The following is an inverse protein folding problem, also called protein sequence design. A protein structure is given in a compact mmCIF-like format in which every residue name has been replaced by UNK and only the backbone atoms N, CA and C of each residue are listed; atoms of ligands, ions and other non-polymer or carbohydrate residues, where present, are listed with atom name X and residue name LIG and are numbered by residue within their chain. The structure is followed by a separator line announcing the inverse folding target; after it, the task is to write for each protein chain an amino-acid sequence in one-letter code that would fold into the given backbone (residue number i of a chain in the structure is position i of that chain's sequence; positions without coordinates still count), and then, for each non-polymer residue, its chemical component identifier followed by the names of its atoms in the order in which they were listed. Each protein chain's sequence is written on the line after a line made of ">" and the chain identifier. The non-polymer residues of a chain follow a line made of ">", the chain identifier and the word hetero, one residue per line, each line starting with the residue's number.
data_IF_604465671393
#
_entry.id   IF_604465671393
#
_cell.length_a   1.000
_cell.length_b   1.000
_cell.length_c   1.000
_cell.angle_alpha   90.00
_cell.angle_beta   90.00
_cell.angle_gamma   90.00
#
_symmetry.space_group_name_H-M   'P 1'
#
loop_
_entity.id
_entity.type
_entity.pdbx_description
1 polymer ?
#
# COMPACT_ATOMS: atom_id res chain seq x y z
N UNK A 1 49.59 -33.64 -39.14
CA UNK A 1 48.33 -34.04 -38.98
C UNK A 1 47.74 -32.68 -37.84
N UNK A 2 46.94 -32.36 -39.21
CA UNK A 2 45.32 -32.62 -39.42
C UNK A 2 44.43 -32.88 -38.43
N UNK A 3 42.95 -32.03 -38.14
CA UNK A 3 42.35 -31.39 -39.62
C UNK A 3 41.78 -30.68 -38.79
N UNK A 4 41.17 -29.10 -39.86
CA UNK A 4 39.87 -28.82 -39.87
C UNK A 4 38.67 -28.70 -39.23
N UNK A 5 38.09 -27.03 -39.17
CA UNK A 5 36.54 -27.12 -38.58
C UNK A 5 36.26 -26.17 -39.45
N UNK A 6 35.37 -26.05 -40.34
CA UNK A 6 34.64 -25.60 -41.23
C UNK A 6 33.56 -24.28 -41.01
N UNK A 7 33.50 -22.94 -41.43
CA UNK A 7 32.51 -21.96 -41.21
C UNK A 7 31.64 -21.77 -41.97
N UNK A 8 30.50 -22.18 -41.46
CA UNK A 8 29.39 -22.30 -42.70
C UNK A 8 28.78 -20.63 -42.48
N UNK A 9 28.24 -20.03 -43.50
CA UNK A 9 27.86 -18.58 -44.12
C UNK A 9 26.47 -18.95 -44.56
N UNK A 10 25.37 -18.45 -43.96
CA UNK A 10 23.89 -18.55 -44.68
C UNK A 10 23.64 -17.55 -44.74
N UNK A 11 23.08 -17.37 -45.93
CA UNK A 11 23.02 -16.21 -46.88
C UNK A 11 21.42 -15.62 -46.74
N UNK A 12 21.09 -14.27 -46.15
CA UNK A 12 19.91 -13.95 -46.20
C UNK A 12 19.54 -13.45 -47.99
N UNK A 13 18.58 -13.86 -48.18
CA UNK A 13 17.68 -13.51 -49.60
C UNK A 13 16.62 -12.42 -49.14
N UNK A 14 16.53 -11.66 -49.63
CA UNK A 14 15.36 -10.51 -49.53
C UNK A 14 14.32 -10.93 -50.57
N UNK A 15 13.27 -10.39 -50.54
CA UNK A 15 12.19 -10.38 -50.91
C UNK A 15 11.57 -8.68 -51.42
N UNK A 16 11.86 -8.18 -52.53
CA UNK A 16 10.99 -6.95 -53.34
C UNK A 16 10.08 -7.46 -53.69
N UNK A 17 9.12 -6.60 -53.42
CA UNK A 17 7.62 -6.82 -54.10
C UNK A 17 7.03 -5.27 -53.97
N UNK A 18 7.42 -4.87 -55.80
CA UNK A 18 7.32 -3.11 -55.92
C UNK A 18 5.73 -2.58 -56.25
N UNK A 19 5.98 -1.52 -55.92
CA UNK A 19 5.23 -0.41 -56.34
C UNK A 19 4.66 -0.85 -57.64
N UNK A 20 2.97 -0.51 -58.04
CA UNK A 20 2.37 0.01 -59.13
C UNK A 20 1.05 1.64 -58.61
N UNK A 21 1.40 2.17 -59.66
CA UNK A 21 0.49 3.33 -59.48
C UNK A 21 -0.89 3.74 -59.84
N UNK A 22 -1.71 4.17 -59.45
CA UNK A 22 -3.07 5.19 -59.67
C UNK A 22 -3.99 4.37 -60.52
N UNK A 23 -4.96 4.61 -59.54
CA UNK A 23 -6.47 5.20 -60.76
C UNK A 23 -7.02 6.08 -59.50
N UNK A 24 -7.41 7.20 -59.69
CA UNK A 24 -8.35 7.69 -58.59
C UNK A 24 -9.80 7.74 -59.68
N UNK A 25 -10.99 7.77 -58.72
CA UNK A 25 -12.12 8.54 -58.92
C UNK A 25 -13.06 7.53 -57.75
N UNK A 26 -13.90 8.74 -57.12
CA UNK A 26 -15.48 8.60 -56.77
C UNK A 26 -15.67 8.87 -55.01
N UNK A 27 -15.77 9.89 -55.00
CA UNK A 27 -16.73 10.60 -54.01
C UNK A 27 -17.55 9.38 -53.07
N UNK A 28 -17.96 8.97 -52.01
CA UNK A 28 -18.40 8.51 -51.21
C UNK A 28 -18.14 8.14 -50.02
N UNK A 29 -18.51 8.97 -48.80
CA UNK A 29 -18.33 8.52 -47.68
C UNK A 29 -19.42 7.52 -47.22
N UNK A 30 -18.68 6.26 -46.40
CA UNK A 30 -19.43 5.88 -45.47
C UNK A 30 -18.42 5.91 -44.30
N UNK A 31 -19.32 6.17 -43.21
CA UNK A 31 -19.67 6.05 -41.61
C UNK A 31 -17.58 5.57 -41.24
N UNK A 32 -17.83 6.41 -40.26
CA UNK A 32 -16.11 6.98 -39.57
C UNK A 32 -16.54 5.83 -38.30
N UNK A 33 -16.59 4.23 -38.93
CA UNK A 33 -16.51 3.10 -37.71
C UNK A 33 -15.30 3.14 -37.13
N UNK A 34 -14.69 3.99 -36.20
CA UNK A 34 -13.61 3.97 -35.24
C UNK A 34 -13.67 2.86 -35.06
N UNK A 35 -12.75 1.91 -35.20
CA UNK A 35 -12.18 0.37 -34.50
C UNK A 35 -11.48 1.11 -32.93
N UNK A 36 -12.55 1.29 -31.89
CA UNK A 36 -11.86 1.19 -30.90
C UNK A 36 -10.40 0.32 -30.60
N UNK A 37 -9.02 0.82 -30.20
CA UNK A 37 -8.51 -0.11 -30.19
C UNK A 37 -8.63 -0.83 -28.61
N UNK A 38 -8.68 -1.98 -28.54
CA UNK A 38 -8.96 -2.69 -27.29
C UNK A 38 -8.16 -2.04 -26.24
N UNK A 39 -9.25 -1.54 -25.08
CA UNK A 39 -8.39 -0.74 -23.95
C UNK A 39 -7.68 -2.52 -23.49
N UNK A 40 -6.48 -1.78 -23.24
CA UNK A 40 -4.56 -2.49 -22.67
C UNK A 40 -5.07 -2.93 -20.95
N UNK A 41 -5.73 -1.99 -20.57
CA UNK A 41 -6.15 -2.35 -18.84
C UNK A 41 -7.52 -3.16 -19.57
N UNK A 42 -7.22 -4.23 -18.02
CA UNK A 42 -8.08 -5.47 -17.64
C UNK A 42 -9.37 -4.61 -17.41
N UNK A 43 -10.78 -5.63 -17.56
CA UNK A 43 -11.66 -4.71 -17.01
C UNK A 43 -12.11 -4.88 -15.19
N UNK A 44 -12.11 -3.58 -14.86
CA UNK A 44 -11.83 -3.11 -13.32
C UNK A 44 -13.12 -4.32 -12.82
N UNK A 45 -12.52 -5.20 -11.49
CA UNK A 45 -12.87 -6.40 -11.15
C UNK A 45 -14.48 -6.06 -9.97
N UNK A 46 -15.09 -7.08 -10.04
CA UNK A 46 -16.12 -6.51 -9.35
C UNK A 46 -15.79 -6.81 -7.92
N UNK A 47 -15.09 -7.64 -7.55
CA UNK A 47 -14.32 -7.89 -6.25
C UNK A 47 -13.31 -7.21 -5.59
N UNK A 48 -13.14 -7.14 -4.58
CA UNK A 48 -12.19 -6.20 -3.69
C UNK A 48 -11.62 -6.92 -2.31
N UNK A 49 -9.91 -7.15 -2.61
CA UNK A 49 -9.78 -7.54 -1.10
C UNK A 49 -8.95 -5.89 -0.49
N UNK A 50 -9.32 -5.45 0.67
CA UNK A 50 -8.72 -4.08 1.30
C UNK A 50 -8.21 -4.67 2.40
N UNK A 51 -6.81 -4.35 2.56
CA UNK A 51 -5.87 -4.29 3.51
C UNK A 51 -5.52 -3.51 4.59
N UNK A 52 -6.53 -3.09 6.12
CA UNK A 52 -5.60 -1.83 6.69
C UNK A 52 -4.45 -2.22 7.17
N UNK A 53 -3.41 -1.54 7.16
CA UNK A 53 -2.35 -1.98 7.72
C UNK A 53 -2.30 -0.41 9.00
N UNK A 54 -2.17 -0.76 9.99
CA UNK A 54 -3.06 0.38 10.78
C UNK A 54 -1.62 0.41 12.20
N UNK A 55 -1.15 1.50 11.93
CA UNK A 55 -0.28 1.97 13.30
C UNK A 55 -0.32 1.86 14.24
N UNK A 56 0.03 0.90 15.40
CA UNK A 56 -0.45 0.45 17.20
C UNK A 56 0.36 1.41 17.77
N UNK A 57 1.43 1.98 17.24
CA UNK A 57 2.16 3.27 18.41
C UNK A 57 1.21 4.24 19.62
N UNK A 58 1.96 4.70 20.14
CA UNK A 58 1.30 5.21 21.02
C UNK A 58 0.79 6.40 21.00
N UNK A 59 0.88 7.33 19.79
CA UNK A 59 0.54 8.21 19.48
C UNK A 59 -0.97 8.67 18.18
N UNK A 60 -1.18 7.25 17.90
CA UNK A 60 -2.36 7.00 17.20
C UNK A 60 -3.38 6.93 17.54
N UNK A 61 -3.79 7.19 18.67
CA UNK A 61 -5.21 7.43 19.74
C UNK A 61 -6.16 7.99 18.64
N UNK A 62 -6.18 9.51 18.28
CA UNK A 62 -7.25 10.03 17.59
C UNK A 62 -7.28 9.98 16.18
N UNK A 63 -6.34 9.48 15.72
CA UNK A 63 -6.06 9.30 14.03
C UNK A 63 -7.17 8.11 13.81
N UNK A 64 -6.99 7.10 14.94
CA UNK A 64 -7.81 5.59 14.80
C UNK A 64 -8.85 5.77 15.01
N UNK A 65 -9.26 6.71 15.99
CA UNK A 65 -10.60 7.13 15.90
C UNK A 65 -11.60 7.79 14.74
N UNK A 66 -10.60 8.94 14.32
CA UNK A 66 -11.09 9.41 13.11
C UNK A 66 -11.02 8.02 11.75
N UNK A 67 -10.32 7.20 11.50
CA UNK A 67 -10.43 6.13 10.85
C UNK A 67 -11.20 5.09 11.07
N UNK A 68 -12.00 4.78 12.85
CA UNK A 68 -13.00 4.06 12.35
C UNK A 68 -13.73 5.06 12.19
N UNK A 69 -14.47 6.36 12.11
CA UNK A 69 -15.45 7.05 12.56
C UNK A 69 -15.80 7.05 10.52
N UNK A 70 -14.77 7.16 9.97
CA UNK A 70 -15.04 7.77 8.46
C UNK A 70 -14.68 6.51 7.35
N UNK A 71 -14.36 5.20 8.20
CA UNK A 71 -14.41 4.21 7.78
C UNK A 71 -15.69 3.44 6.68
N UNK A 72 -17.15 3.91 7.70
CA UNK A 72 -18.26 3.66 7.01
C UNK A 72 -18.41 4.43 5.76
N UNK A 73 -18.19 5.49 5.65
CA UNK A 73 -18.33 6.19 4.15
C UNK A 73 -17.44 5.88 3.41
N UNK A 74 -16.47 5.44 3.67
CA UNK A 74 -15.88 4.81 2.68
C UNK A 74 -16.24 3.47 2.17
N UNK A 75 -17.20 2.54 2.88
CA UNK A 75 -17.21 0.96 2.42
C UNK A 75 -18.91 1.20 1.71
N UNK A 76 -19.57 2.55 2.75
CA UNK A 76 -20.78 2.67 1.48
C UNK A 76 -20.36 2.82 0.13
N UNK A 77 -19.15 4.03 0.40
CA UNK A 77 -19.12 4.23 -1.33
C UNK A 77 -18.37 3.30 -2.37
N UNK A 78 -17.66 2.02 -1.35
CA UNK A 78 -16.96 1.19 -2.15
C UNK A 78 -18.11 0.12 -2.56
N UNK A 79 -19.56 -0.29 -1.81
CA UNK A 79 -20.68 -0.60 -2.10
C UNK A 79 -22.22 -0.71 -2.73
N UNK A 80 -21.52 0.64 -2.83
CA UNK A 80 -23.33 1.82 -3.03
C UNK A 80 -22.85 2.22 -4.73
N UNK A 81 -21.60 2.87 -4.59
CA UNK A 81 -21.19 3.37 -5.95
C UNK A 81 -21.60 4.97 -5.92
N UNK A 82 -22.18 5.50 -4.81
CA UNK A 82 -22.27 6.60 -4.55
C UNK A 82 -21.18 7.13 -3.33
N UNK A 83 -20.28 7.89 -3.91
CA UNK A 83 -19.04 8.38 -4.21
C UNK A 83 -18.67 9.34 -3.10
N UNK A 84 -19.74 10.25 -3.12
CA UNK A 84 -19.96 11.76 -2.53
C UNK A 84 -20.64 11.58 -1.16
N UNK A 85 -21.33 10.58 -1.46
CA UNK A 85 -22.85 10.44 -0.36
C UNK A 85 -24.24 11.60 -0.56
N UNK A 86 -24.27 11.53 -1.91
CA UNK A 86 -25.18 12.67 -2.03
C UNK A 86 -27.06 11.95 -2.41
N UNK A 87 -26.57 10.26 -2.25
CA UNK A 87 -27.78 9.40 -2.49
C UNK A 87 -27.34 9.19 -4.30
N UNK A 88 -26.40 9.98 -4.81
CA UNK A 88 -26.84 9.33 -6.52
C UNK A 88 -25.53 8.02 -6.40
N UNK A 89 -25.38 7.27 -7.80
CA UNK A 89 -24.52 6.38 -8.29
C UNK A 89 -24.01 6.95 -9.25
N UNK A 90 -22.54 7.21 -8.38
CA UNK A 90 -21.70 7.50 -9.68
C UNK A 90 -20.92 6.64 -10.72
N UNK A 91 -20.51 5.34 -9.73
CA UNK A 91 -19.97 4.12 -10.35
C UNK A 91 -20.35 2.79 -10.11
N UNK A 92 -20.55 1.84 -10.78
CA UNK A 92 -20.81 0.35 -10.68
C UNK A 92 -19.96 0.10 -9.25
N UNK A 93 -20.56 -0.29 -8.07
CA UNK A 93 -19.61 -0.83 -6.92
C UNK A 93 -18.91 -2.27 -7.03
N UNK A 94 -18.50 -2.45 -5.80
CA UNK A 94 -18.18 -3.89 -5.70
C UNK A 94 -19.31 -4.97 -5.54
N UNK A 95 -19.57 -5.86 -5.65
CA UNK A 95 -20.49 -6.98 -5.75
C UNK A 95 -20.04 -7.55 -4.37
N UNK A 96 -18.59 -7.45 -4.04
CA UNK A 96 -17.98 -8.31 -2.51
C UNK A 96 -16.75 -7.74 -2.00
N UNK A 97 -16.73 -7.55 -0.70
CA UNK A 97 -15.45 -7.41 -0.13
C UNK A 97 -15.60 -7.55 0.56
N UNK A 98 -13.73 -7.79 1.17
CA UNK A 98 -13.30 -8.40 1.77
C UNK A 98 -12.39 -7.94 2.82
N UNK A 99 -12.31 -7.46 4.10
CA UNK A 99 -11.45 -6.58 5.05
C UNK A 99 -10.32 -7.52 5.98
N UNK A 100 -9.32 -7.36 5.10
CA UNK A 100 -8.09 -7.87 6.97
C UNK A 100 -7.20 -6.18 7.25
N UNK A 101 -7.18 -7.00 8.43
CA UNK A 101 -6.44 -5.47 9.41
C UNK A 101 -5.43 -6.29 10.05
N UNK A 102 -3.99 -5.69 9.80
CA UNK A 102 -2.83 -5.89 10.28
C UNK A 102 -2.43 -4.90 11.19
N UNK A 103 -1.34 -4.93 11.93
CA UNK A 103 -1.19 -3.98 12.40
C UNK A 103 0.73 -3.72 11.70
N UNK A 104 1.52 -3.04 12.36
CA UNK A 104 3.10 -2.63 12.00
C UNK A 104 3.97 -2.98 12.54
N UNK A 105 3.52 -4.09 13.80
CA UNK A 105 4.78 -4.63 14.77
C UNK A 105 5.02 -5.79 14.50
N UNK A 106 6.22 -5.48 13.56
CA UNK A 106 6.88 -6.86 13.22
C UNK A 106 7.86 -7.15 14.23
N UNK A 107 8.07 -6.66 15.28
CA UNK A 107 9.19 -7.06 16.53
C UNK A 107 10.46 -6.43 16.29
N UNK A 108 10.99 -6.71 16.78
CA UNK A 108 12.67 -6.00 16.29
C UNK A 108 13.46 -7.15 16.69
N UNK A 109 13.31 -8.38 15.46
CA UNK A 109 14.54 -9.25 15.86
C UNK A 109 14.50 -10.00 16.28
N UNK A 110 14.41 -10.25 17.64
CA UNK A 110 14.81 -10.38 18.89
C UNK A 110 14.95 -9.57 20.27
N UNK A 111 15.63 -8.24 19.85
CA UNK A 111 16.39 -7.62 20.87
C UNK A 111 15.18 -6.90 21.66
N UNK A 112 15.36 -6.72 23.00
CA UNK A 112 14.72 -6.24 23.67
C UNK A 112 14.29 -4.80 23.65
N UNK A 113 13.38 -4.56 23.66
CA UNK A 113 13.04 -2.98 23.04
C UNK A 113 12.18 -2.97 24.48
N UNK A 114 11.96 -1.55 25.07
CA UNK A 114 10.71 -1.36 26.35
C UNK A 114 9.68 -1.37 25.71
N UNK A 115 8.94 -0.92 24.57
CA UNK A 115 8.00 -0.70 24.13
C UNK A 115 7.49 -1.88 22.98
N UNK A 116 8.21 -2.61 22.56
CA UNK A 116 8.27 -4.10 21.47
C UNK A 116 8.34 -5.23 22.69
N UNK A 117 7.21 -5.54 22.89
CA UNK A 117 6.62 -6.72 23.65
C UNK A 117 6.93 -8.16 23.17
N UNK A 118 6.65 -8.20 21.94
CA UNK A 118 7.01 -9.53 21.24
C UNK A 118 8.10 -9.31 20.31
N UNK A 119 9.54 -8.91 20.52
CA UNK A 119 10.76 -8.85 20.33
C UNK A 119 10.96 -9.51 18.64
N UNK A 120 10.70 -10.76 19.05
CA UNK A 120 11.00 -11.78 17.45
C UNK A 120 10.19 -11.42 16.52
N UNK A 121 8.82 -11.39 16.14
CA UNK A 121 7.75 -11.50 15.47
C UNK A 121 7.02 -10.24 15.60
N UNK A 122 6.79 -9.42 16.38
CA UNK A 122 5.53 -8.71 16.57
C UNK A 122 4.07 -9.44 16.49
N UNK A 123 3.64 -8.69 16.15
CA UNK A 123 2.25 -9.30 15.56
C UNK A 123 1.74 -9.84 14.16
N UNK A 124 3.37 -9.78 13.13
CA UNK A 124 3.92 -10.61 12.02
C UNK A 124 3.28 -10.42 10.70
N UNK A 125 2.70 -9.34 10.17
CA UNK A 125 1.61 -9.22 9.58
C UNK A 125 0.44 -10.68 9.46
N UNK A 126 0.22 -11.47 10.45
CA UNK A 126 -1.04 -11.80 10.45
C UNK A 126 -2.16 -11.17 10.80
N UNK A 127 -3.32 -11.50 10.07
CA UNK A 127 -4.72 -11.21 10.44
C UNK A 127 -5.16 -10.96 11.85
N UNK A 128 -5.71 -9.78 12.32
CA UNK A 128 -5.94 -9.41 13.66
C UNK A 128 -7.61 -9.84 13.52
N UNK A 129 -7.51 -10.75 14.65
CA UNK A 129 -8.68 -11.35 15.43
C UNK A 129 -9.43 -10.82 16.89
N UNK A 130 -8.66 -9.47 17.33
CA UNK A 130 -8.81 -9.37 18.64
C UNK A 130 -9.54 -7.49 18.26
N UNK A 131 -10.56 -7.78 19.07
CA UNK A 131 -11.34 -6.76 19.42
C UNK A 131 -11.05 -6.24 20.65
N UNK A 132 -11.05 -4.67 20.74
CA UNK A 132 -11.13 -3.70 21.89
C UNK A 132 -12.70 -3.84 22.36
N UNK A 133 -12.70 -4.71 23.89
CA UNK A 133 -13.86 -4.90 24.26
C UNK A 133 -13.92 -3.14 25.38
N UNK A 134 -13.04 -2.24 25.72
CA UNK A 134 -13.26 -1.47 25.99
C UNK A 134 -13.96 0.09 25.32
N UNK A 135 -13.59 -0.59 23.84
CA UNK A 135 -14.65 0.32 23.05
C UNK A 135 -16.04 -0.28 23.03
N UNK A 136 -17.20 0.71 23.27
CA UNK A 136 -18.70 0.36 23.44
C UNK A 136 -19.07 -0.36 22.07
N UNK A 137 -19.66 -0.82 21.75
CA UNK A 137 -20.34 -1.73 20.93
C UNK A 137 -19.32 -2.96 20.36
N UNK A 138 -17.85 -2.77 20.86
CA UNK A 138 -17.11 -4.07 20.20
C UNK A 138 -16.57 -5.58 20.70
N UNK A 139 -16.74 -6.26 20.05
CA UNK A 139 -16.64 -7.82 20.46
C UNK A 139 -15.27 -8.18 21.11
N UNK A 140 -14.84 -8.97 21.72
CA UNK A 140 -13.46 -9.39 21.72
C UNK A 140 -13.15 -10.22 20.94
N UNK A 141 -13.49 -10.42 19.75
CA UNK A 141 -13.20 -11.64 18.74
C UNK A 141 -13.45 -11.21 17.68
N UNK A 142 -12.91 -11.47 16.17
CA UNK A 142 -13.75 -11.11 15.00
C UNK A 142 -13.26 -12.41 14.30
N UNK A 143 -13.81 -13.07 12.63
CA UNK A 143 -12.93 -13.38 11.70
C UNK A 143 -11.86 -12.64 11.74
N UNK A 144 -10.82 -13.09 11.08
CA UNK A 144 -9.47 -13.06 10.47
C UNK A 144 -9.82 -12.31 9.05
N UNK A 145 -10.92 -12.52 8.38
CA UNK A 145 -11.62 -12.08 7.13
C UNK A 145 -12.77 -11.46 7.42
N UNK A 146 -13.07 -10.23 7.33
CA UNK A 146 -14.39 -9.97 7.31
C UNK A 146 -14.77 -9.63 5.48
N UNK A 147 -15.81 -10.32 5.32
CA UNK A 147 -16.53 -10.23 3.77
C UNK A 147 -18.19 -9.98 3.92
N UNK A 148 -18.35 -8.88 3.02
CA UNK A 148 -19.46 -8.60 2.79
C UNK A 148 -20.03 -8.87 1.25
N UNK A 149 -21.10 -9.22 0.97
CA UNK A 149 -21.84 -9.40 -0.03
C UNK A 149 -23.24 -8.69 -0.15
N UNK A 150 -24.03 -8.41 -1.33
CA UNK A 150 -25.25 -8.01 -1.27
C UNK A 150 -26.55 -7.95 -0.54
N UNK A 151 -26.54 -9.70 -0.21
CA UNK A 151 -27.32 -10.09 1.18
C UNK A 151 -27.05 -9.94 2.06
N UNK A 152 -25.94 -9.36 2.81
CA UNK A 152 -25.12 -10.21 3.77
C UNK A 152 -25.45 -8.87 4.93
N UNK A 153 -25.61 -8.62 6.04
CA UNK A 153 -26.00 -7.49 6.99
C UNK A 153 -25.18 -6.41 6.60
N UNK A 154 -24.91 -5.72 5.83
CA UNK A 154 -24.10 -3.76 5.69
C UNK A 154 -23.62 -3.47 7.26
N UNK A 155 -24.64 -3.09 7.80
CA UNK A 155 -24.63 -2.35 9.05
C UNK A 155 -23.67 -3.26 9.81
N UNK A 156 -23.99 -4.21 10.23
CA UNK A 156 -22.79 -5.78 10.99
C UNK A 156 -21.56 -5.41 10.37
N UNK A 157 -21.17 -5.70 9.35
CA UNK A 157 -19.93 -5.22 8.79
C UNK A 157 -19.28 -4.20 8.71
N UNK A 158 -20.13 -3.48 8.53
CA UNK A 158 -19.28 -1.69 8.87
C UNK A 158 -18.76 -1.76 10.21
N UNK A 159 -20.06 -1.70 11.42
CA UNK A 159 -19.55 -2.31 12.99
C UNK A 159 -18.50 -3.15 12.86
N UNK A 160 -18.29 -3.91 12.72
CA UNK A 160 -16.98 -4.94 12.93
C UNK A 160 -15.91 -4.74 12.11
N UNK A 161 -15.98 -4.23 11.01
CA UNK A 161 -15.09 -3.37 10.74
C UNK A 161 -14.14 -2.34 10.90
N UNK A 162 -15.09 -1.05 12.09
CA UNK A 162 -15.08 -0.45 12.34
C UNK A 162 -13.71 -0.80 13.97
N UNK A 163 -14.73 -1.67 14.37
CA UNK A 163 -14.09 -2.33 15.53
C UNK A 163 -12.84 -2.97 15.46
N UNK A 164 -12.57 -3.57 14.17
CA UNK A 164 -11.37 -4.23 14.09
C UNK A 164 -10.41 -3.49 13.89
N UNK A 165 -10.38 -2.34 12.77
CA UNK A 165 -9.70 -1.47 12.48
C UNK A 165 -8.98 -0.31 13.85
N UNK A 166 -9.52 -0.40 15.34
CA UNK A 166 -9.10 0.04 16.53
C UNK A 166 -7.72 -0.68 16.78
N UNK A 167 -6.77 -0.90 16.70
CA UNK A 167 -5.53 -1.99 16.61
C UNK A 167 -5.22 -1.72 18.39
N UNK A 168 -5.48 -0.49 19.09
CA UNK A 168 -4.84 -0.24 20.48
C UNK A 168 -3.18 0.85 19.93
N UNK A 169 -2.52 1.32 20.74
CA UNK A 169 -1.69 1.92 20.98
C UNK A 169 -0.14 1.60 21.64
N UNK A 170 -0.42 0.73 22.24
CA UNK A 170 0.54 -0.57 23.28
C UNK A 170 1.56 -1.22 22.24
N UNK A 171 1.61 -0.94 20.88
CA UNK A 171 2.93 -1.30 19.88
C UNK A 171 4.13 -1.04 20.11
N UNK A 172 4.61 -1.84 19.05
CA UNK A 172 6.45 -1.80 18.86
C UNK A 172 6.57 0.04 18.53
N UNK A 173 7.46 0.91 18.99
CA UNK A 173 7.94 2.08 18.50
C UNK A 173 8.83 2.04 17.32
N UNK A 174 8.52 0.99 16.53
CA UNK A 174 9.25 0.62 15.16
C UNK A 174 8.57 0.09 13.97
N UNK A 175 8.38 1.56 13.54
CA UNK A 175 6.99 0.77 12.88
C UNK A 175 7.43 0.24 11.47
N UNK A 176 7.02 -0.76 11.24
CA UNK A 176 7.50 -1.64 9.83
C UNK A 176 6.30 -2.22 9.20
N UNK A 177 5.84 -1.19 8.35
CA UNK A 177 4.05 -0.52 7.87
C UNK A 177 4.71 -1.60 6.53
N UNK A 178 5.85 -1.67 5.67
CA UNK A 178 6.08 -1.76 4.35
C UNK A 178 6.16 -3.35 4.26
N UNK A 179 6.74 -4.02 5.40
CA UNK A 179 7.35 -5.38 5.57
C UNK A 179 5.75 -5.95 6.24
N UNK A 180 4.78 -5.45 6.94
CA UNK A 180 4.06 -5.92 7.15
C UNK A 180 2.98 -6.12 6.40
N UNK A 181 2.78 -5.27 6.01
CA UNK A 181 1.90 -5.36 4.20
C UNK A 181 2.53 -6.49 3.43
N UNK A 182 3.56 -6.28 2.99
CA UNK A 182 3.97 -7.38 1.83
C UNK A 182 3.88 -8.43 2.80
N UNK A 183 4.31 -9.10 3.89
CA UNK A 183 4.09 -10.38 4.41
C UNK A 183 2.76 -10.69 4.33
N UNK A 184 1.84 -9.86 4.61
CA UNK A 184 0.44 -9.87 4.87
C UNK A 184 -0.31 -11.10 3.82
N UNK A 185 0.28 -10.06 2.92
CA UNK A 185 -0.21 -10.79 1.04
C UNK A 185 0.78 -11.82 0.29
N UNK A 186 1.77 -11.98 0.71
CA UNK A 186 2.35 -12.73 -0.16
C UNK A 186 2.23 -14.28 0.25
N UNK A 187 1.95 -15.05 -1.22
CA UNK A 187 1.80 -16.39 -0.36
C UNK A 187 3.12 -16.96 -1.01
N UNK A 188 3.50 -18.25 0.16
CA UNK A 188 4.88 -19.05 0.32
C UNK A 188 5.07 -19.54 -1.62
N UNK A 189 4.34 -19.65 -2.22
CA UNK A 189 4.80 -19.95 -3.80
C UNK A 189 3.48 -19.20 -4.90
N UNK A 190 3.90 -19.45 -6.00
CA UNK A 190 2.89 -18.49 -7.09
C UNK A 190 1.82 -19.18 -7.05
N UNK A 191 1.00 -18.17 -7.19
CA UNK A 191 -0.52 -18.78 -7.11
C UNK A 191 -1.47 -18.50 -8.43
N UNK A 192 -2.43 -18.59 -8.37
CA UNK A 192 -3.47 -18.01 -9.62
C UNK A 192 -3.36 -16.35 -9.75
N UNK A 193 -3.07 -15.50 -8.39
CA UNK A 193 -3.38 -14.17 -8.70
C UNK A 193 -1.78 -13.95 -9.07
N UNK A 194 -1.37 -13.82 -8.66
CA UNK A 194 0.29 -13.93 -8.66
C UNK A 194 0.88 -13.69 -10.39
N UNK A 195 1.72 -12.82 -10.75
CA UNK A 195 2.56 -12.52 -11.64
C UNK A 195 2.85 -13.52 -11.98
N UNK A 196 3.08 -13.62 -13.68
CA UNK A 196 4.55 -15.06 -14.08
C UNK A 196 5.82 -14.63 -13.27
N UNK A 197 6.19 -13.28 -13.19
CA UNK A 197 7.44 -12.99 -12.70
C UNK A 197 7.51 -13.36 -11.14
N UNK A 198 6.23 -13.32 -10.04
CA UNK A 198 6.35 -13.57 -9.03
C UNK A 198 7.07 -14.40 -8.35
N UNK A 199 7.85 -13.80 -7.52
CA UNK A 199 8.90 -14.71 -6.40
C UNK A 199 8.64 -14.34 -5.25
N UNK A 200 8.86 -15.71 -4.41
CA UNK A 200 7.88 -15.17 -2.90
C UNK A 200 9.02 -14.89 -1.86
N UNK A 201 8.52 -13.53 -1.58
CA UNK A 201 9.74 -12.90 -0.71
C UNK A 201 9.49 -13.77 0.94
N UNK A 202 11.08 -14.01 1.24
CA UNK A 202 11.31 -14.47 2.55
C UNK A 202 11.40 -13.43 3.30
N UNK A 203 10.96 -13.30 4.74
CA UNK A 203 11.17 -12.57 5.90
C UNK A 203 12.04 -12.86 6.81
N UNK A 204 11.89 -12.36 8.32
CA UNK A 204 12.74 -12.20 9.22
C UNK A 204 12.75 -13.94 9.77
N UNK A 205 14.05 -14.54 9.79
CA UNK A 205 14.28 -15.90 10.54
C UNK A 205 14.22 -16.66 8.94
N UNK A 206 13.64 -16.41 7.95
CA UNK A 206 13.30 -16.82 6.78
C UNK A 206 11.89 -17.26 6.98
N UNK A 207 11.04 -17.37 7.49
CA UNK A 207 9.79 -17.29 7.36
C UNK A 207 9.23 -16.71 5.92
N UNK A 208 7.93 -17.51 5.47
CA UNK A 208 7.14 -17.13 4.06
C UNK A 208 6.25 -16.02 4.52
N UNK A 209 5.47 -15.91 3.51
CA UNK A 209 4.56 -14.25 3.82
C UNK A 209 3.29 -15.29 4.12
N UNK A 210 2.46 -15.03 4.50
CA UNK A 210 0.78 -15.56 5.38
C UNK A 210 -0.49 -15.40 4.19
N UNK A 211 -0.33 -14.83 2.91
CA UNK A 211 -1.54 -14.96 2.21
C UNK A 211 -2.37 -16.44 1.75
N UNK A 212 -1.29 -17.86 1.80
CA UNK A 212 -1.96 -19.19 1.65
C UNK A 212 -1.63 -19.56 3.23
N UNK A 213 -1.42 -19.09 3.94
CA UNK A 213 -0.97 -19.81 5.77
C UNK A 213 -1.60 -19.12 6.64
N UNK A 214 -1.13 -18.24 7.47
CA UNK A 214 -1.71 -17.59 8.79
C UNK A 214 -3.49 -16.70 8.25
N UNK A 215 -3.11 -16.16 6.74
CA UNK A 215 -3.81 -15.15 6.49
C UNK A 215 -4.93 -15.90 4.62
N UNK A 216 -4.75 -17.12 5.08
CA UNK A 216 -5.56 -18.20 3.93
C UNK A 216 -6.95 -17.78 3.48
N UNK A 217 -7.11 -17.44 2.62
CA UNK A 217 -8.54 -16.86 2.53
C UNK A 217 -8.72 -15.74 2.17
N UNK A 218 -8.08 -14.73 2.59
CA UNK A 218 -7.86 -12.98 2.30
C UNK A 218 -7.71 -12.56 0.76
N UNK A 219 -6.78 -13.05 0.07
CA UNK A 219 -6.48 -12.40 -0.87
C UNK A 219 -7.46 -13.74 -2.03
N UNK A 220 -7.87 -13.13 -2.75
CA UNK A 220 -8.48 -13.87 -3.96
C UNK A 220 -8.19 -13.17 -5.15
N UNK A 221 -8.41 -14.58 -6.33
CA UNK A 221 -7.65 -14.42 -7.52
C UNK A 221 -8.03 -13.66 -8.19
N UNK A 222 -9.75 -12.93 -8.42
CA UNK A 222 -9.93 -12.15 -9.00
C UNK A 222 -10.29 -10.72 -8.69
N UNK A 223 -9.63 -10.59 -7.92
CA UNK A 223 -10.23 -9.57 -7.10
C UNK A 223 -8.95 -8.09 -6.93
N UNK A 224 -9.95 -7.07 -6.86
CA UNK A 224 -8.84 -5.74 -6.70
C UNK A 224 -8.01 -6.11 -5.13
N UNK A 225 -6.99 -5.75 -5.74
CA UNK A 225 -6.07 -5.54 -4.34
C UNK A 225 -5.75 -4.24 -3.78
N UNK A 226 -6.28 -3.74 -2.78
CA UNK A 226 -5.96 -2.21 -2.14
C UNK A 226 -5.19 -2.63 -0.37
N UNK A 227 -4.31 -1.76 -0.51
CA UNK A 227 -3.72 -1.87 0.74
C UNK A 227 -3.78 -0.22 1.06
N UNK A 228 -4.25 0.07 2.36
CA UNK A 228 -4.28 1.01 3.13
C UNK A 228 -3.34 1.07 3.98
N UNK A 229 -2.24 2.08 4.12
CA UNK A 229 -1.57 2.11 5.27
C UNK A 229 -1.90 3.50 6.36
N UNK A 230 -2.17 3.23 7.64
CA UNK A 230 -2.03 4.07 8.21
C UNK A 230 -0.87 4.60 9.34
N UNK A 231 -0.35 5.70 9.48
CA UNK A 231 0.92 5.99 10.41
C UNK A 231 1.33 7.13 10.44
N UNK A 232 1.29 7.74 11.25
CA UNK A 232 2.10 8.97 11.68
C UNK A 232 3.94 9.10 11.46
N UNK A 233 4.07 7.69 11.58
CA UNK A 233 5.54 7.60 11.45
C UNK A 233 6.44 6.89 9.93
N UNK A 234 7.66 6.94 9.99
CA UNK A 234 8.52 6.55 8.97
C UNK A 234 8.28 4.86 9.36
N UNK A 235 8.22 4.27 7.94
CA UNK A 235 8.96 2.82 7.36
C UNK A 235 10.53 2.76 8.26
N UNK A 236 10.43 1.42 9.28
CA UNK A 236 11.71 0.61 9.78
C UNK A 236 12.08 -0.02 9.06
N UNK A 237 11.19 -0.56 8.42
CA UNK A 237 11.14 -2.39 8.10
C UNK A 237 12.78 -3.05 7.53
N UNK A 238 13.00 -3.15 8.71
CA UNK A 238 14.46 -3.74 8.88
C UNK A 238 14.93 -4.80 8.40
N UNK A 239 15.87 -5.52 7.60
CA UNK A 239 16.83 -6.36 6.98
C UNK A 239 18.06 -6.53 7.96
N UNK A 240 18.26 -5.51 8.65
CA UNK A 240 19.43 -6.00 9.40
C UNK A 240 18.69 -5.66 11.03
N UNK A 241 18.13 -6.46 12.11
CA UNK A 241 17.38 -6.53 13.37
C UNK A 241 18.06 -5.32 14.57
N UNK A 242 20.26 -5.78 14.28
CA UNK A 242 20.73 -4.57 15.26
C UNK A 242 20.49 -3.59 15.42
N UNK A 243 19.85 -2.98 14.12
CA UNK A 243 19.22 -1.60 14.11
C UNK A 243 18.75 -0.72 15.08
N UNK A 244 17.89 -1.90 16.06
CA UNK A 244 16.94 -1.78 17.12
C UNK A 244 17.74 -2.03 18.46
N UNK A 245 18.93 -3.02 18.50
CA UNK A 245 19.83 -3.25 19.36
C UNK A 245 20.59 -2.14 19.85
N UNK A 246 20.11 -1.90 21.25
CA UNK A 246 20.29 -0.28 22.37
C UNK A 246 22.17 0.08 22.00
N UNK A 247 22.87 -1.05 22.29
CA UNK A 247 24.15 -1.11 22.44
C UNK A 247 24.62 -1.55 21.46
N UNK A 248 24.21 -1.41 19.81
CA UNK A 248 24.97 -1.93 18.50
C UNK A 248 26.21 -0.82 18.68
N UNK A 249 27.12 -1.85 18.32
CA UNK A 249 28.56 -1.20 17.87
C UNK A 249 28.67 -0.48 16.35
N UNK A 250 27.67 -0.72 15.22
CA UNK A 250 27.27 -0.62 14.33
C UNK A 250 26.50 1.07 14.23
N UNK A 251 25.33 0.62 14.84
CA UNK A 251 24.17 1.89 14.76
C UNK A 251 24.44 2.74 15.86
N UNK A 252 25.45 3.95 15.98
CA UNK A 252 25.47 4.34 17.28
C UNK A 252 24.94 5.60 17.41
N UNK A 253 24.17 6.28 16.42
CA UNK A 253 23.32 7.16 16.58
C UNK A 253 22.12 7.50 17.81
N UNK A 254 20.98 7.68 18.01
CA UNK A 254 20.20 8.04 18.64
C UNK A 254 19.40 6.98 18.26
N UNK A 255 18.42 5.76 19.33
CA UNK A 255 17.34 4.85 18.62
C UNK A 255 16.58 5.31 17.84
N UNK A 256 16.32 6.56 18.25
CA UNK A 256 15.11 6.90 17.31
C UNK A 256 15.37 7.37 16.05
N UNK A 257 16.53 7.50 15.72
CA UNK A 257 16.93 8.24 14.36
C UNK A 257 17.45 7.23 13.55
N UNK A 258 18.14 6.20 14.18
CA UNK A 258 18.56 4.70 13.12
C UNK A 258 17.95 4.50 11.52
N UNK A 259 16.53 4.39 11.77
CA UNK A 259 16.16 3.92 10.44
C UNK A 259 16.24 4.91 9.65
N UNK A 260 16.35 6.43 10.09
CA UNK A 260 16.82 7.39 8.99
C UNK A 260 18.39 7.58 8.89
N UNK A 261 18.80 6.90 9.64
CA UNK A 261 20.43 7.28 9.46
C UNK A 261 21.57 6.28 8.93
N UNK A 262 20.84 5.29 8.50
CA UNK A 262 21.43 4.25 8.40
C UNK A 262 20.34 3.37 7.40
N UNK A 263 19.91 4.46 6.78
CA UNK A 263 18.52 3.63 6.27
C UNK A 263 18.72 2.48 4.78
N UNK A 264 20.42 2.84 3.62
CA UNK A 264 20.59 1.99 3.23
C UNK A 264 21.22 0.87 3.96
N UNK A 265 21.75 0.89 4.75
CA UNK A 265 22.55 -0.51 5.62
C UNK A 265 21.96 -1.51 6.41
N UNK A 266 20.65 -0.52 6.96
CA UNK A 266 19.69 -1.55 8.04
C UNK A 266 18.69 -1.79 7.02
N UNK A 267 17.56 -1.35 6.65
CA UNK A 267 16.75 -1.30 5.96
C UNK A 267 16.24 -2.05 4.70
N UNK A 268 15.31 -2.63 4.39
CA UNK A 268 15.45 -3.16 2.98
C UNK A 268 15.32 -2.31 1.96
N UNK A 269 15.69 -2.28 1.06
CA UNK A 269 15.86 -1.63 -0.30
C UNK A 269 14.22 -1.71 -0.75
N UNK A 270 13.39 -0.58 -1.24
CA UNK A 270 12.47 -0.59 -2.28
C UNK A 270 11.77 -1.57 -2.71
N UNK A 271 12.96 -1.86 -3.71
CA UNK A 271 12.75 -2.43 -4.95
C UNK A 271 12.09 -3.67 -4.32
N UNK A 272 12.49 -4.45 -3.38
CA UNK A 272 11.96 -5.72 -2.55
C UNK A 272 10.25 -5.11 -2.53
N UNK A 273 9.78 -3.81 -1.98
CA UNK A 273 8.21 -3.92 -1.65
C UNK A 273 7.85 -3.46 -3.13
N UNK A 274 8.31 -2.54 -4.42
CA UNK A 274 7.71 -2.49 -5.55
C UNK A 274 7.75 -4.53 -6.46
N UNK A 275 8.79 -4.88 -6.07
CA UNK A 275 8.98 -6.05 -7.02
C UNK A 275 7.56 -7.06 -6.48
N UNK A 276 7.69 -7.29 -5.06
CA UNK A 276 6.89 -8.01 -3.92
C UNK A 276 5.14 -7.54 -4.32
N UNK A 277 5.14 -6.41 -4.21
CA UNK A 277 3.64 -5.37 -4.42
C UNK A 277 2.51 -6.17 -5.82
N UNK A 278 3.85 -5.33 -6.93
CA UNK A 278 3.47 -5.90 -7.89
C UNK A 278 3.49 -7.34 -8.75
N UNK A 279 3.85 -8.14 -8.08
CA UNK A 279 4.05 -9.62 -8.17
C UNK A 279 2.94 -10.37 -7.61
N UNK A 280 2.32 -9.91 -6.71
CA UNK A 280 0.76 -10.21 -6.28
C UNK A 280 -0.30 -9.90 -7.13
N UNK A 281 -0.30 -9.34 -8.28
CA UNK A 281 -1.12 -9.39 -9.12
C UNK A 281 -1.08 -9.79 -10.62
N UNK A 282 -1.64 -10.20 -11.42
CA UNK A 282 -1.26 -10.48 -12.95
C UNK A 282 -0.66 -9.10 -13.85
N UNK A 283 -1.89 -8.32 -13.60
CA UNK A 283 -1.32 -6.68 -13.70
C UNK A 283 -1.91 -5.77 -12.86
N UNK A 284 -0.36 -4.96 -12.94
CA UNK A 284 -0.38 -3.94 -12.17
C UNK A 284 -1.35 -2.79 -11.81
N UNK A 285 -2.19 -2.90 -12.48
CA UNK A 285 -3.68 -1.83 -12.63
C UNK A 285 -4.79 -2.42 -11.28
N UNK A 286 -4.19 -4.01 -11.06
CA UNK A 286 -5.32 -4.70 -10.00
C UNK A 286 -4.78 -4.59 -8.90
N UNK A 287 -3.90 -3.79 -8.47
CA UNK A 287 -2.84 -3.12 -7.54
C UNK A 287 -3.60 -1.83 -6.96
N UNK A 288 -4.29 -1.44 -5.92
CA UNK A 288 -4.07 -0.08 -5.06
C UNK A 288 -3.69 -0.17 -4.11
N UNK A 289 -2.73 1.02 -3.97
CA UNK A 289 -1.86 1.45 -2.63
C UNK A 289 -1.96 3.22 -2.21
N UNK A 290 -2.67 2.87 -1.27
CA UNK A 290 -2.97 4.72 -0.54
C UNK A 290 -2.82 4.33 0.52
N UNK A 291 -1.60 4.91 1.38
CA UNK A 291 -1.30 5.59 2.59
C UNK A 291 -1.65 7.13 2.74
N UNK A 292 -2.38 6.39 3.60
CA UNK A 292 -2.73 7.63 5.23
C UNK A 292 -1.18 8.13 5.73
N UNK A 293 -0.62 9.28 5.60
CA UNK A 293 0.84 9.17 6.50
C UNK A 293 1.17 10.39 6.67
N UNK A 294 1.89 11.25 7.12
CA UNK A 294 2.54 12.39 7.44
C UNK A 294 2.81 13.34 6.08
N UNK A 295 1.87 13.68 5.39
CA UNK A 295 1.82 14.95 4.02
C UNK A 295 0.82 15.93 4.79
N UNK A 296 1.57 17.09 4.78
CA UNK A 296 0.41 18.56 5.34
C UNK A 296 -0.64 18.32 4.11
N UNK A 297 -1.74 19.14 4.92
CA UNK A 297 -3.04 18.66 4.32
C UNK A 297 -2.80 19.73 2.82
N UNK A 298 -2.49 20.66 3.00
CA UNK A 298 -2.14 21.33 1.92
C UNK A 298 -1.57 21.28 0.75
N UNK A 299 -0.84 19.64 0.74
CA UNK A 299 0.11 18.55 0.02
C UNK A 299 -1.14 17.58 -0.61
N UNK A 300 -2.10 17.54 0.14
CA UNK A 300 -2.74 16.23 -0.19
C UNK A 300 -3.33 16.46 -1.81
N UNK A 301 -3.82 15.67 -2.43
CA UNK A 301 -4.42 15.77 -3.68
C UNK A 301 -6.11 15.81 -3.29
N UNK A 302 -6.93 17.07 -4.00
CA UNK A 302 -8.16 16.82 -4.09
C UNK A 302 -8.84 15.73 -4.24
N UNK A 303 -10.32 15.00 -3.81
CA UNK A 303 -10.56 13.91 -4.66
C UNK A 303 -10.73 13.98 -6.25
N UNK A 304 -10.43 13.01 -6.52
CA UNK A 304 -10.31 12.91 -8.88
C UNK A 304 -9.13 13.39 -9.13
N UNK A 305 -8.14 14.29 -8.44
CA UNK A 305 -6.74 15.33 -9.01
C UNK A 305 -5.88 14.42 -8.79
N UNK A 306 -4.57 14.15 -9.71
CA UNK A 306 -3.07 13.38 -9.97
C UNK A 306 -2.39 14.19 -8.26
N UNK A 307 -1.61 13.15 -8.12
CA UNK A 307 -0.52 13.69 -7.02
C UNK A 307 0.89 14.64 -7.61
N UNK A 308 0.63 15.28 -6.66
CA UNK A 308 1.65 16.21 -7.42
C UNK A 308 3.24 15.69 -6.73
N UNK A 309 3.26 14.40 -7.35
CA UNK A 309 4.73 13.41 -6.74
C UNK A 309 6.02 15.00 -6.83
N UNK A 310 6.20 15.59 -7.63
CA UNK A 310 7.45 16.72 -7.56
C UNK A 310 7.25 17.44 -5.82
N UNK A 311 6.54 17.65 -5.85
CA UNK A 311 6.08 18.06 -4.21
C UNK A 311 6.42 17.13 -2.86
N UNK A 312 6.24 15.96 -4.03
CA UNK A 312 6.01 14.62 -2.30
C UNK A 312 7.34 14.61 -2.00
N UNK A 313 7.93 13.64 -3.33
CA UNK A 313 9.28 13.26 -3.33
C UNK A 313 10.37 13.52 -4.23
N UNK A 314 10.14 15.00 -4.92
CA UNK A 314 10.78 15.51 -6.14
C UNK A 314 12.29 15.97 -5.25
N UNK A 315 12.83 16.54 -6.26
CA UNK A 315 14.45 16.84 -6.10
C UNK A 315 14.94 18.29 -5.13
N UNK A 316 15.39 18.36 -4.76
CA UNK A 316 15.56 19.38 -3.90
C UNK A 316 15.63 20.86 -4.32
N UNK A 317 14.32 21.64 -3.86
CA UNK A 317 14.06 22.75 -5.10
C UNK A 317 12.99 22.73 -5.14
N UNK A 318 11.96 21.20 -5.47
CA UNK A 318 10.85 21.28 -5.79
C UNK A 318 9.99 20.49 -4.72
N UNK A 319 10.57 19.48 -4.04
CA UNK A 319 9.84 18.88 -2.58
C UNK A 319 9.73 19.89 -1.93
N UNK A 320 8.59 19.90 -1.11
CA UNK A 320 8.03 20.79 0.08
C UNK A 320 8.77 20.41 1.41
N UNK A 321 9.77 21.48 1.53
CA UNK A 321 10.41 21.54 2.78
C UNK A 321 10.42 21.09 3.90
N UNK A 322 8.89 20.80 3.84
CA UNK A 322 8.35 19.83 4.95
C UNK A 322 8.50 18.38 5.23
N UNK A 323 8.72 18.02 3.75
CA UNK A 323 8.67 16.70 3.74
C UNK A 323 10.63 16.32 3.58
N UNK A 324 10.92 17.36 3.49
CA UNK A 324 12.69 16.64 4.07
C UNK A 324 12.96 16.48 5.44
N UNK A 325 13.77 14.99 5.53
CA UNK A 325 13.97 14.70 6.73
C UNK A 325 15.32 15.32 7.15
N UNK A 326 15.23 16.05 8.12
CA UNK A 326 16.11 16.46 9.05
C UNK A 326 15.67 16.43 10.53
N UNK A 327 17.02 16.40 11.45
CA UNK A 327 16.86 16.19 13.04
C UNK A 327 16.72 17.39 13.26
N UNK A 328 15.59 17.50 14.94
CA UNK A 328 15.46 18.83 15.07
C UNK A 328 16.13 18.95 15.74
N UNK A 329 16.98 20.49 15.38
CA UNK A 329 17.56 21.15 16.23
C UNK A 329 17.35 21.41 17.94
N UNK A 330 15.94 21.90 17.86
CA UNK A 330 15.36 20.92 19.64
C UNK A 330 14.79 20.12 20.25
N UNK A 331 15.07 19.21 19.47
CA UNK A 331 14.90 17.62 19.79
C UNK A 331 15.53 16.72 19.42
N UNK A 332 17.15 16.69 19.35
CA UNK A 332 18.05 15.75 18.39
C UNK A 332 17.90 14.32 18.76
N UNK A 333 16.85 13.74 18.89
CA UNK A 333 16.19 12.55 19.29
C UNK A 333 15.06 12.29 18.00
N UNK A 334 14.92 13.18 17.28
CA UNK A 334 13.88 12.35 16.57
C UNK A 334 13.77 14.03 15.04
N UNK A 335 13.12 13.51 14.19
CA UNK A 335 12.87 14.79 12.84
C UNK A 335 12.53 15.79 13.39
N UNK A 336 12.54 16.47 12.38
CA UNK A 336 11.43 17.54 12.54
C UNK A 336 9.97 17.51 11.96
N UNK A 337 8.81 17.13 12.85
CA UNK A 337 7.91 16.68 12.05
C UNK A 337 7.18 17.73 10.79
N UNK A 338 6.34 16.81 9.74
CA UNK A 338 6.14 17.40 8.75
C UNK A 338 4.58 18.00 8.92
N UNK A 339 4.06 17.59 9.66
CA UNK A 339 2.72 17.99 10.22
C UNK A 339 2.54 17.99 11.99
N UNK A 340 1.78 18.99 12.20
CA UNK A 340 1.63 18.77 13.82
C UNK A 340 0.40 19.92 14.15
N UNK A 341 -0.50 18.88 14.58
CA UNK A 341 -2.07 19.20 14.70
C UNK A 341 -1.84 19.45 16.24
N UNK A 342 -2.53 20.78 17.01
CA UNK A 342 -2.92 20.62 18.36
C UNK A 342 -3.92 19.75 18.50
N UNK A 343 -3.61 18.69 19.33
CA UNK A 343 -4.50 18.30 20.26
C UNK A 343 -5.32 16.30 19.04
N UNK A 344 -4.07 16.33 18.14
CA UNK A 344 -4.63 15.32 17.28
C UNK A 344 -3.08 14.42 17.13
N UNK A 345 -2.20 15.20 16.96
CA UNK A 345 -0.94 13.80 17.02
C UNK A 345 0.31 15.09 16.19
N UNK A 346 1.75 14.36 15.82
CA UNK A 346 2.85 15.02 15.23
C UNK A 346 3.19 13.94 14.50
N UNK A 347 3.08 14.31 13.20
CA UNK A 347 3.36 13.11 12.11
C UNK A 347 5.35 13.47 11.45
N UNK A 348 5.84 12.60 11.36
CA UNK A 348 6.90 12.49 10.28
C UNK A 348 6.95 12.47 9.04
N UNK A 349 8.06 13.22 8.20
CA UNK A 349 7.88 12.99 6.85
C UNK A 349 8.02 11.25 6.35
N UNK A 350 7.31 10.55 5.58
CA UNK A 350 7.20 9.18 5.03
C UNK A 350 7.50 9.03 3.76
N UNK A 351 8.98 9.68 3.35
CA UNK A 351 9.99 9.67 2.56
C UNK A 351 9.88 8.23 1.98
N UNK A 352 10.04 6.85 2.77
CA UNK A 352 10.17 5.92 1.62
C UNK A 352 8.78 5.15 1.44
N UNK A 353 7.55 5.65 2.28
CA UNK A 353 6.49 5.34 2.00
C UNK A 353 5.57 5.97 0.66
N UNK A 354 6.16 7.26 0.38
CA UNK A 354 5.93 8.13 -0.55
C UNK A 354 6.73 7.75 -1.89
N UNK A 355 8.17 7.87 -1.95
CA UNK A 355 9.13 6.38 -3.08
C UNK A 355 8.78 5.71 -3.33
N UNK A 356 7.63 4.45 -2.81
CA UNK A 356 7.21 3.69 -3.12
C UNK A 356 5.83 3.90 -3.68
N UNK A 357 4.75 4.53 -3.15
CA UNK A 357 3.66 4.76 -4.02
C UNK A 357 4.14 5.35 -5.21
N UNK A 358 4.79 6.13 -5.13
CA UNK A 358 5.25 6.99 -6.92
C UNK A 358 5.85 6.00 -7.64
N UNK A 359 6.97 4.98 -6.89
CA UNK A 359 7.26 3.88 -7.89
C UNK A 359 5.95 2.70 -8.49
N UNK A 360 5.11 2.90 -7.36
CA UNK A 360 3.64 1.74 -7.82
C UNK A 360 3.24 2.19 -8.86
N UNK A 361 2.88 3.53 -8.84
CA UNK A 361 2.27 4.16 -9.59
C UNK A 361 3.17 4.05 -11.32
N UNK A 362 4.01 4.75 -11.18
CA UNK A 362 5.29 4.49 -12.68
C UNK A 362 4.72 2.91 -13.27
N UNK A 363 4.83 2.43 -12.26
CA UNK A 363 4.54 0.67 -13.02
C UNK A 363 2.99 0.36 -13.51
N UNK A 364 1.65 1.59 -12.91
CA UNK A 364 0.51 1.48 -13.32
C UNK A 364 -0.36 0.83 -12.53
N UNK A 365 0.49 0.30 -11.03
CA UNK A 365 -0.85 0.55 -9.88
C UNK A 365 -1.94 1.78 -9.51
N UNK A 366 -2.83 1.80 -9.32
CA UNK A 366 -3.55 3.10 -8.66
C UNK A 366 -3.13 3.55 -7.60
N UNK A 367 -3.19 4.56 -7.08
CA UNK A 367 -2.21 4.86 -6.11
C UNK A 367 -3.07 6.39 -5.81
N UNK A 368 -2.93 6.63 -4.34
CA UNK A 368 -3.28 7.82 -3.82
C UNK A 368 -2.68 8.55 -2.70
N UNK A 369 -2.82 9.50 -1.85
CA UNK A 369 -2.33 9.94 -1.31
C UNK A 369 -3.23 10.86 -0.20
N UNK A 370 -3.05 10.35 1.35
CA UNK A 370 -4.19 11.00 2.30
C UNK A 370 -3.19 11.68 3.67
N UNK A 371 -3.34 12.63 3.70
CA UNK A 371 -2.92 13.18 5.20
C UNK A 371 -3.37 12.33 6.28
N UNK A 372 -2.17 12.31 7.62
CA UNK A 372 -3.17 11.43 8.63
C UNK A 372 -3.26 12.95 9.34
N UNK A 373 -2.67 13.78 8.87
CA UNK A 373 -3.17 15.36 9.82
C UNK A 373 -4.42 16.04 9.38
N UNK A 374 -5.14 14.99 9.10
CA UNK A 374 -6.43 16.03 8.95
C UNK A 374 -7.61 15.17 10.25
N UNK A 375 -8.21 16.23 10.26
CA UNK A 375 -9.33 16.10 11.35
C UNK A 375 -10.13 14.70 11.12
N UNK A 376 -10.71 14.74 9.56
CA UNK A 376 -11.48 13.28 9.51
C UNK A 376 -10.47 13.13 7.99
N UNK A 377 -10.75 11.51 7.66
CA UNK A 377 -10.92 11.00 6.92
C UNK A 377 -11.67 10.75 5.78
N UNK A 378 -12.85 11.47 5.52
CA UNK A 378 -14.07 11.77 5.00
C UNK A 378 -13.30 12.01 3.11
N UNK A 379 -12.66 12.93 3.14
CA UNK A 379 -12.19 13.70 1.81
C UNK A 379 -10.63 12.45 1.15
N UNK A 380 -9.59 11.87 2.20
CA UNK A 380 -8.89 11.04 1.78
C UNK A 380 -9.61 9.78 0.98
N UNK A 381 -11.16 9.20 1.81
CA UNK A 381 -11.87 8.15 1.42
C UNK A 381 -12.63 8.00 -0.10
N UNK A 382 -13.00 9.46 -0.21
CA UNK A 382 -13.58 9.62 -1.19
C UNK A 382 -12.56 9.66 -2.40
N UNK A 383 -11.14 10.22 -2.09
CA UNK A 383 -10.22 10.23 -2.96
C UNK A 383 -10.03 8.87 -3.35
N UNK A 384 -9.73 7.74 -2.35
CA UNK A 384 -9.70 6.48 -2.72
C UNK A 384 -10.93 5.26 -3.29
N UNK A 385 -12.09 5.69 -2.65
CA UNK A 385 -13.02 5.37 -3.73
C UNK A 385 -13.22 5.68 -4.64
N UNK A 386 -13.11 7.13 -5.43
CA UNK A 386 -12.77 7.20 -6.61
C UNK A 386 -11.73 6.51 -7.34
N UNK A 387 -10.46 6.62 -6.79
CA UNK A 387 -9.22 5.76 -7.27
C UNK A 387 -9.64 4.34 -7.63
N UNK A 388 -10.74 3.62 -6.61
CA UNK A 388 -10.59 1.85 -7.18
C UNK A 388 -11.98 2.04 -8.00
N UNK A 389 -12.97 2.99 -8.54
CA UNK A 389 -13.97 2.67 -9.01
C UNK A 389 -14.32 3.19 -10.55
N UNK A 390 -13.00 4.47 -10.51
CA UNK A 390 -13.03 5.16 -11.76
C UNK A 390 -12.04 4.22 -12.42
#
# INVERSE_FOLDING_TARGET
>A
MGVFVARIAVVFIGVLIGCAETHAVGDGHPGEGGVALPSTRPPRPSVLDLLLVVDNSGSLTEEQWSLRHDLAGLLEALTTGDLDGDGVREAPPFESVQIGVVTTDMGTGGYTVPTCARADFGDDGILRTEGRTDVLGCHERYPSVLAWEPEADFEGFVEDAQCLSIVGTEGCGFEQQLEAALKAVSPSHPTAFTAASYTPPTFFRSTPGHADGSNEGFVRSGSLLAIILVTDEEDCSARDPEVFYRDSPTYTVDLNLRCFEYEEQALHPLDRYVDGLLGLRQHSSLLAFFPVVGVPTDLEPTPGAAVEWDRLTGEPGTRDTRLVERVDPAMPSRLIPSCNVPGRGVAFPPSRILELARRLEGWGARVGVGSICQESFEAPFEAFARLLLE
#
